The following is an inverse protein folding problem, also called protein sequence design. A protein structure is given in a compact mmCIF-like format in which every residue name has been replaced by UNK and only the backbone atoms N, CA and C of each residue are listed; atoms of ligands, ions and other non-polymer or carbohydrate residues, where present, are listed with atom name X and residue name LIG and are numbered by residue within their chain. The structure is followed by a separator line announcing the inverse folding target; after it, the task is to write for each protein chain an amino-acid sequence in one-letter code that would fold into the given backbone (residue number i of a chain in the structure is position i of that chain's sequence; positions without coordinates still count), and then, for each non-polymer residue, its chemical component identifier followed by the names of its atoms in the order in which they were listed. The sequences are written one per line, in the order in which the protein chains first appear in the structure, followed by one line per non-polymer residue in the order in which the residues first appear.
data_IF_707177181937
#
_entry.id   IF_707177181937
#
_cell.length_a   1.000
_cell.length_b   1.000
_cell.length_c   1.000
_cell.angle_alpha   90.00
_cell.angle_beta   90.00
_cell.angle_gamma   90.00
#
_symmetry.space_group_name_H-M   'P 1'
#
loop_
_entity.id
_entity.type
_entity.pdbx_description
1 polymer ?
#
# COMPACT_ATOMS: atom_id res chain seq x y z
N UNK A 1 -14.24 -14.81 3.66
CA UNK A 1 -13.86 -14.07 4.99
C UNK A 1 -12.88 -13.19 3.76
N UNK A 2 -11.71 -13.64 3.09
CA UNK A 2 -10.92 -13.30 2.02
C UNK A 2 -11.66 -12.03 0.98
N UNK A 3 -12.56 -12.95 0.12
CA UNK A 3 -13.48 -11.92 -0.34
C UNK A 3 -13.76 -10.60 0.08
N UNK A 4 -14.62 -10.76 1.19
CA UNK A 4 -15.33 -9.87 1.68
C UNK A 4 -14.35 -8.64 1.78
N UNK A 5 -13.35 -8.98 2.73
CA UNK A 5 -12.90 -7.87 2.80
C UNK A 5 -11.58 -7.16 1.26
N UNK A 6 -11.52 -7.98 0.17
CA UNK A 6 -11.01 -7.21 -0.86
C UNK A 6 -11.45 -6.91 -1.77
N UNK A 7 -13.32 -7.05 -1.48
CA UNK A 7 -13.96 -6.43 -2.34
C UNK A 7 -14.00 -4.79 -2.22
N UNK A 8 -14.15 -4.90 -0.28
CA UNK A 8 -14.21 -3.85 0.27
C UNK A 8 -12.72 -2.77 0.43
N UNK A 9 -11.92 -3.29 -0.08
CA UNK A 9 -10.63 -2.48 -0.51
C UNK A 9 -10.86 -1.75 -1.91
N UNK A 10 -11.24 -2.65 -3.14
CA UNK A 10 -11.78 -2.13 -4.55
C UNK A 10 -12.24 -0.93 -4.74
N UNK A 11 -13.30 -0.78 -3.56
CA UNK A 11 -14.25 0.31 -3.72
C UNK A 11 -13.58 1.89 -4.00
N UNK A 12 -12.74 1.83 -3.03
CA UNK A 12 -11.84 3.32 -3.35
C UNK A 12 -11.26 3.91 -4.88
N UNK A 13 -10.96 2.52 -5.22
CA UNK A 13 -10.02 2.43 -6.49
C UNK A 13 -11.18 2.86 -7.30
N UNK A 14 -11.94 2.02 -7.94
CA UNK A 14 -13.50 1.81 -9.13
C UNK A 14 -13.72 3.05 -8.66
N UNK A 15 -14.24 4.02 -7.58
CA UNK A 15 -15.01 4.90 -7.50
C UNK A 15 -14.05 6.27 -7.81
N UNK A 16 -12.39 5.91 -7.85
CA UNK A 16 -11.80 7.04 -8.53
C UNK A 16 -11.38 6.97 -9.70
N UNK A 17 -11.28 5.61 -10.31
CA UNK A 17 -10.82 5.22 -11.11
C UNK A 17 -11.68 4.59 -12.47
N UNK A 18 -12.90 4.05 -12.24
CA UNK A 18 -13.67 4.04 -12.59
C UNK A 18 -14.92 4.51 -13.10
N UNK A 19 -15.30 5.20 -12.09
CA UNK A 19 -16.47 5.85 -12.18
C UNK A 19 -16.18 7.75 -11.94
N UNK A 20 -14.85 8.00 -11.92
CA UNK A 20 -14.47 9.44 -11.91
C UNK A 20 -14.79 10.08 -11.01
N UNK A 21 -15.25 9.17 -9.89
CA UNK A 21 -15.64 10.08 -8.59
C UNK A 21 -14.13 10.93 -7.48
N UNK A 22 -14.33 12.19 -6.76
CA UNK A 22 -13.81 12.93 -6.23
C UNK A 22 -13.29 12.46 -4.87
N UNK A 23 -12.65 11.25 -4.51
CA UNK A 23 -12.42 10.39 -3.47
C UNK A 23 -11.43 11.36 -2.62
N UNK A 24 -11.15 12.83 -2.74
CA UNK A 24 -10.22 13.42 -2.28
C UNK A 24 -11.17 14.64 -1.40
N UNK A 25 -12.12 14.61 -1.88
CA UNK A 25 -13.87 15.01 -1.15
C UNK A 25 -13.95 14.02 0.09
N UNK A 26 -13.74 14.78 1.11
CA UNK A 26 -14.09 14.00 2.57
C UNK A 26 -15.55 13.20 2.39
N UNK A 27 -16.60 14.06 2.14
CA UNK A 27 -18.16 13.62 1.68
C UNK A 27 -18.18 12.49 0.97
N UNK A 28 -17.45 12.81 -0.42
CA UNK A 28 -17.55 11.56 -1.34
C UNK A 28 -16.65 10.53 -1.00
N UNK A 29 -16.01 10.48 -0.05
CA UNK A 29 -15.18 9.10 0.12
C UNK A 29 -15.69 8.63 1.24
N UNK A 30 -16.80 9.55 2.04
CA UNK A 30 -17.83 9.30 3.11
C UNK A 30 -18.51 8.07 2.72
N UNK A 31 -19.69 8.74 1.46
CA UNK A 31 -20.59 8.04 0.97
C UNK A 31 -20.04 6.74 -0.02
N UNK A 32 -18.29 6.94 -0.27
CA UNK A 32 -18.08 5.83 -0.95
C UNK A 32 -17.91 3.90 -0.11
N UNK A 33 -17.34 4.69 0.98
CA UNK A 33 -16.73 4.04 1.99
C UNK A 33 -18.07 3.13 2.63
N UNK A 34 -19.39 4.34 2.71
CA UNK A 34 -20.55 3.64 3.43
C UNK A 34 -21.37 2.50 2.00
N UNK A 35 -21.32 2.89 1.38
CA UNK A 35 -22.15 2.15 -0.14
C UNK A 35 -21.27 0.64 -0.08
N UNK A 36 -19.75 0.57 0.53
CA UNK A 36 -19.16 -0.81 0.58
C UNK A 36 -19.59 -1.61 2.12
N UNK A 37 -20.35 -0.94 2.58
CA UNK A 37 -20.38 -1.62 4.16
C UNK A 37 -19.93 -1.05 4.83
N UNK A 38 -18.72 0.18 5.06
CA UNK A 38 -18.45 0.57 6.37
C UNK A 38 -19.19 1.80 6.80
N UNK A 39 -18.62 1.78 8.05
CA UNK A 39 -19.03 3.20 8.67
C UNK A 39 -18.28 4.57 8.21
N UNK A 40 -18.78 5.25 6.74
CA UNK A 40 -17.62 5.84 6.65
C UNK A 40 -17.38 7.09 7.32
N UNK A 41 -18.24 7.80 7.94
CA UNK A 41 -18.16 8.82 9.23
C UNK A 41 -17.43 8.75 9.55
N UNK A 42 -17.37 7.43 10.87
CA UNK A 42 -16.36 6.90 11.71
C UNK A 42 -14.93 7.20 11.60
N UNK A 43 -14.84 6.39 9.78
CA UNK A 43 -13.40 6.43 9.05
C UNK A 43 -12.96 7.56 9.30
N UNK A 44 -13.53 8.71 7.78
CA UNK A 44 -13.19 10.20 8.21
C UNK A 44 -12.60 10.34 8.91
N UNK A 45 -13.59 10.22 10.31
CA UNK A 45 -13.21 10.88 11.37
C UNK A 45 -11.80 10.29 12.34
N UNK A 46 -11.74 8.97 12.53
CA UNK A 46 -10.14 8.00 12.73
C UNK A 46 -9.15 8.56 11.82
N UNK A 47 -9.51 9.33 10.43
CA UNK A 47 -7.88 9.80 10.16
C UNK A 47 -7.09 10.69 10.30
N UNK A 48 -8.12 11.91 11.12
CA UNK A 48 -7.56 12.56 11.72
C UNK A 48 -6.85 12.35 13.60
N UNK A 49 -7.02 11.44 13.83
CA UNK A 49 -6.51 10.64 15.25
C UNK A 49 -4.63 11.40 14.65
N UNK A 50 -4.03 11.33 15.81
CA UNK A 50 -2.85 11.54 15.39
C UNK A 50 -2.40 10.54 14.97
N UNK A 51 -2.18 9.38 16.01
CA UNK A 51 -1.52 8.17 15.52
C UNK A 51 -1.85 7.52 14.21
N UNK A 52 -2.67 7.55 13.62
CA UNK A 52 -3.52 7.33 12.33
C UNK A 52 -1.98 8.17 11.31
N UNK A 53 -1.92 9.52 11.62
CA UNK A 53 -1.12 10.47 10.68
C UNK A 53 0.01 10.08 10.82
N UNK A 54 0.46 9.85 12.49
CA UNK A 54 1.74 9.42 12.70
C UNK A 54 2.25 8.15 11.84
N UNK A 55 1.72 7.23 12.31
CA UNK A 55 1.88 6.13 11.08
C UNK A 55 1.86 6.37 9.78
N UNK A 56 1.14 6.79 9.32
CA UNK A 56 1.45 7.85 7.69
C UNK A 56 2.90 8.20 7.00
N UNK A 57 3.12 8.96 8.32
CA UNK A 57 4.36 9.83 8.46
C UNK A 57 5.65 8.63 8.23
N UNK A 58 5.53 7.74 9.41
CA UNK A 58 6.70 6.84 9.26
C UNK A 58 6.60 5.80 8.55
N UNK A 59 5.58 5.28 7.96
CA UNK A 59 5.10 4.76 6.65
C UNK A 59 6.02 5.34 5.21
N UNK A 60 5.70 6.54 5.05
CA UNK A 60 6.35 7.26 3.95
C UNK A 60 7.97 7.92 4.14
N UNK A 61 8.52 8.22 5.52
CA UNK A 61 9.59 8.04 6.14
C UNK A 61 10.45 7.00 5.34
N UNK A 62 10.16 5.37 5.78
CA UNK A 62 10.28 4.03 5.52
C UNK A 62 10.28 3.90 3.89
N UNK A 63 9.28 4.84 3.21
CA UNK A 63 9.94 4.35 1.77
C UNK A 63 10.80 5.62 1.46
N UNK A 64 10.80 6.59 2.07
CA UNK A 64 12.08 7.39 1.19
C UNK A 64 13.19 7.10 1.50
N UNK A 65 13.55 5.93 2.96
CA UNK A 65 14.69 5.68 3.52
C UNK A 65 15.07 4.35 2.35
N UNK A 66 14.07 3.58 2.10
CA UNK A 66 14.19 2.51 0.85
C UNK A 66 14.84 2.93 -0.70
N UNK A 67 14.67 4.32 -0.76
CA UNK A 67 14.71 5.17 -1.91
C UNK A 67 13.39 4.61 -2.88
N UNK A 68 12.25 4.54 -2.69
CA UNK A 68 11.37 4.21 -3.43
C UNK A 68 10.80 5.50 -4.34
N UNK A 69 10.86 5.04 -5.93
CA UNK A 69 10.37 5.76 -6.60
C UNK A 69 9.04 6.25 -6.88
N UNK A 70 8.63 5.91 -6.45
CA UNK A 70 7.09 5.76 -6.94
C UNK A 70 6.34 4.35 -6.40
N UNK A 71 4.55 4.56 -7.05
CA UNK A 71 4.10 3.38 -6.27
C UNK A 71 3.47 2.59 -7.62
N UNK A 72 2.72 1.58 -7.31
CA UNK A 72 3.33 0.29 -6.74
C UNK A 72 4.26 -0.25 -6.24
N UNK A 73 5.12 -0.30 -5.69
CA UNK A 73 6.80 -0.51 -5.30
C UNK A 73 6.71 -1.95 -4.31
N UNK A 74 7.13 -2.77 -4.47
CA UNK A 74 7.05 -4.09 -3.30
C UNK A 74 8.30 -4.40 -2.95
N UNK A 75 8.34 -5.03 -1.72
CA UNK A 75 9.47 -5.31 -0.77
C UNK A 75 9.00 -6.70 -0.31
N UNK A 76 9.81 -7.85 -0.43
CA UNK A 76 9.60 -9.19 0.47
C UNK A 76 10.89 -8.94 1.58
N UNK A 77 10.25 -9.60 2.70
CA UNK A 77 11.46 -8.81 3.58
C UNK A 77 11.81 -7.59 3.76
N UNK A 78 13.51 -7.70 3.81
CA UNK A 78 14.25 -6.77 3.95
C UNK A 78 14.88 -6.53 2.83
N UNK A 79 14.20 -7.65 1.63
CA UNK A 79 15.17 -7.72 0.28
C UNK A 79 15.23 -6.59 -0.40
N UNK A 80 15.39 -6.46 -1.62
CA UNK A 80 15.16 -5.16 -2.73
C UNK A 80 14.02 -4.95 -3.48
N UNK A 81 13.98 -3.50 -3.15
CA UNK A 81 12.44 -3.11 -3.37
C UNK A 81 12.16 -2.99 -4.99
N UNK A 82 11.09 -4.15 -5.47
CA UNK A 82 10.97 -4.02 -6.95
C UNK A 82 9.64 -2.64 -7.16
N UNK A 83 9.96 -2.28 -8.10
CA UNK A 83 9.01 -1.21 -8.34
C UNK A 83 8.30 -1.56 -9.77
N UNK A 84 7.13 -1.17 -10.03
CA UNK A 84 6.04 -0.97 -10.79
C UNK A 84 4.93 -2.66 -10.77
N UNK A 85 4.31 -2.78 -11.46
CA UNK A 85 3.54 -3.79 -11.52
C UNK A 85 3.55 -5.00 -12.09
N UNK A 86 4.61 -4.23 -13.49
CA UNK A 86 5.10 -5.60 -14.94
C UNK A 86 6.30 -6.13 -14.19
N UNK A 87 6.58 -6.08 -12.81
CA UNK A 87 7.77 -7.15 -12.19
C UNK A 87 6.89 -7.98 -11.49
N UNK A 88 5.59 -8.29 -11.07
CA UNK A 88 4.83 -9.49 -10.06
C UNK A 88 5.41 -10.61 -10.03
N UNK A 89 5.90 -10.95 -11.03
CA UNK A 89 6.40 -12.70 -11.12
C UNK A 89 8.11 -12.56 -10.76
N UNK A 90 8.92 -11.18 -10.69
CA UNK A 90 10.01 -11.66 -9.53
C UNK A 90 9.39 -11.48 -8.16
N UNK A 91 8.30 -11.06 -7.71
CA UNK A 91 8.05 -11.09 -6.16
C UNK A 91 7.31 -12.36 -5.95
N UNK A 92 6.89 -12.82 -6.96
CA UNK A 92 6.57 -14.44 -6.72
C UNK A 92 7.88 -15.61 -6.31
N UNK A 93 8.86 -15.46 -7.62
CA UNK A 93 9.98 -15.43 -7.49
C UNK A 93 10.71 -15.17 -5.97
N UNK A 94 10.66 -14.30 -5.38
CA UNK A 94 11.10 -13.75 -4.32
C UNK A 94 10.38 -14.51 -2.80
N UNK A 95 9.58 -14.56 -2.97
CA UNK A 95 7.98 -15.45 -2.28
C UNK A 95 8.50 -16.57 -2.25
N UNK A 96 9.13 -17.22 -3.33
CA UNK A 96 9.53 -18.56 -3.24
C UNK A 96 10.78 -19.03 -2.46
N UNK A 97 11.33 -18.24 -2.32
CA UNK A 97 12.68 -18.19 -1.53
C UNK A 97 13.94 -17.84 -3.10
N UNK A 98 13.70 -17.23 -3.99
CA UNK A 98 14.70 -16.62 -4.50
C UNK A 98 14.77 -15.26 -4.09
N UNK A 99 16.39 -14.80 -3.87
CA UNK A 99 17.38 -14.30 -3.20
C UNK A 99 17.57 -13.47 -4.32
N UNK A 100 18.10 -12.00 -4.22
CA UNK A 100 18.67 -11.05 -4.94
C UNK A 100 20.38 -11.03 -4.50
N UNK A 101 20.84 -11.82 -5.53
CA UNK A 101 21.90 -12.04 -5.27
C UNK A 101 23.03 -11.07 -5.94
N UNK A 102 22.76 -9.74 -5.98
CA UNK A 102 23.17 -8.17 -6.69
C UNK A 102 23.19 -7.57 -5.33
N UNK A 103 22.54 -7.98 -4.17
CA UNK A 103 22.93 -7.26 -2.62
C UNK A 103 24.10 -7.42 -2.57
N UNK A 104 24.95 -6.79 -1.93
CA UNK A 104 26.64 -6.83 -1.45
C UNK A 104 25.89 -7.73 0.09
N UNK A 105 26.26 -8.79 -0.02
CA UNK A 105 26.29 -9.79 1.65
C UNK A 105 26.89 -8.71 2.20
N UNK A 106 25.93 -8.73 3.49
CA UNK A 106 26.69 -7.99 5.25
C UNK A 106 27.95 -8.89 5.12
N UNK A 107 28.65 -10.20 4.61
CA UNK A 107 29.91 -10.64 5.40
C UNK A 107 31.14 -10.43 4.16
N UNK A 108 31.69 -9.16 4.88
CA UNK A 108 33.45 -9.46 4.88
C UNK A 108 33.65 -8.41 5.74
N UNK A 109 33.30 -8.90 7.25
CA UNK A 109 34.57 -8.30 7.98
C UNK A 109 35.99 -9.07 8.03
N UNK A 110 36.75 -8.75 6.99
CA UNK A 110 38.54 -8.70 7.02
C UNK A 110 38.85 -8.12 8.57
#
# INVERSE_FOLDING_TARGET
MQAISEAKRNYGHEAGWRYDRNIGDPKVLSSVLSEAGFDGEALIAATQDQQVKDQLRKNTERAIAARLCGVPSYQVNDGSVVWGQDRLNIIADMLCGWEDHLKPTSSSKL
#
